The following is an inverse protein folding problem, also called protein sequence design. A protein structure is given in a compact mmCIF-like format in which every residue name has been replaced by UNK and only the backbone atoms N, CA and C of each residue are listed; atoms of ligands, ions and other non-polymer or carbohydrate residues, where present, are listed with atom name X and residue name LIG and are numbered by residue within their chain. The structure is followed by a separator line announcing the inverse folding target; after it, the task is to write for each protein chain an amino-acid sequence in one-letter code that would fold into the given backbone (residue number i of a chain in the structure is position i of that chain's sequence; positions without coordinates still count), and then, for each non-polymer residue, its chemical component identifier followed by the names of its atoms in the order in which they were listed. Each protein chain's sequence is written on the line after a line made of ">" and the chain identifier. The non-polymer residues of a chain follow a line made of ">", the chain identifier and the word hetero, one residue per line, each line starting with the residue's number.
data_IF_636558097116
#
_entry.id   IF_636558097116
#
_cell.length_a   1.000
_cell.length_b   1.000
_cell.length_c   1.000
_cell.angle_alpha   90.00
_cell.angle_beta   90.00
_cell.angle_gamma   90.00
#
_symmetry.space_group_name_H-M   'P 1'
#
loop_
_entity.id
_entity.type
_entity.pdbx_description
1 polymer ?
#
# COMPACT_ATOMS: atom_id res chain seq x y z
N UNK A 1 -6.35 -0.83 -22.83
CA UNK A 1 -6.91 -1.81 -22.20
C UNK A 1 -7.60 -1.09 -21.07
N UNK A 2 -6.84 -0.62 -20.51
CA UNK A 2 -7.14 0.18 -18.94
C UNK A 2 -7.25 1.23 -19.04
N UNK A 3 -7.66 2.10 -19.88
CA UNK A 3 -7.77 3.42 -20.17
C UNK A 3 -7.84 4.56 -18.91
N UNK A 4 -6.95 5.16 -18.38
CA UNK A 4 -7.22 6.08 -17.14
C UNK A 4 -8.31 7.08 -17.17
N UNK A 5 -8.66 7.23 -18.63
CA UNK A 5 -9.99 8.30 -19.07
C UNK A 5 -11.11 8.52 -18.18
N UNK A 6 -11.46 9.47 -17.62
CA UNK A 6 -12.55 9.69 -16.91
C UNK A 6 -13.48 10.55 -18.31
N UNK A 7 -13.89 8.99 -18.83
CA UNK A 7 -14.83 9.88 -20.19
C UNK A 7 -16.32 9.44 -19.79
N UNK A 8 -16.44 9.87 -18.99
CA UNK A 8 -18.28 9.57 -18.37
C UNK A 8 -18.36 11.21 -17.17
N UNK A 9 -19.75 11.14 -17.93
CA UNK A 9 -20.81 12.32 -16.82
C UNK A 9 -20.48 11.47 -15.59
N UNK A 10 -20.68 12.27 -14.61
CA UNK A 10 -20.76 11.97 -13.32
C UNK A 10 -22.31 11.03 -12.72
N UNK A 11 -22.25 10.07 -12.78
CA UNK A 11 -23.18 9.33 -13.05
C UNK A 11 -24.62 9.80 -11.95
N UNK A 12 -24.15 10.21 -10.82
CA UNK A 12 -24.97 11.06 -10.09
C UNK A 12 -25.71 12.27 -10.74
N UNK A 13 -25.34 13.27 -11.36
CA UNK A 13 -26.04 14.25 -12.50
C UNK A 13 -27.16 13.83 -14.14
N UNK A 14 -27.06 12.41 -13.75
CA UNK A 14 -28.00 11.68 -14.77
C UNK A 14 -29.39 11.53 -14.09
N UNK A 15 -30.56 12.06 -14.89
CA UNK A 15 -31.85 12.46 -15.03
C UNK A 15 -32.70 10.72 -14.26
N UNK A 16 -32.34 9.73 -14.65
CA UNK A 16 -32.48 8.47 -14.36
C UNK A 16 -32.05 8.04 -13.36
N UNK A 17 -30.82 7.81 -12.61
CA UNK A 17 -29.84 7.80 -11.27
C UNK A 17 -30.42 7.57 -10.16
N UNK A 18 -31.77 8.03 -9.94
CA UNK A 18 -32.65 7.76 -8.46
C UNK A 18 -33.35 6.56 -8.81
N UNK A 19 -33.48 6.16 -10.08
CA UNK A 19 -34.42 4.80 -10.51
C UNK A 19 -33.64 3.44 -10.53
N UNK A 20 -32.21 3.93 -10.94
CA UNK A 20 -31.30 2.66 -10.84
C UNK A 20 -30.58 2.65 -9.41
N UNK A 21 -30.54 3.62 -8.94
CA UNK A 21 -29.41 3.21 -7.54
C UNK A 21 -29.12 1.98 -6.91
N UNK A 22 -30.82 1.42 -6.92
CA UNK A 22 -31.36 0.47 -5.36
C UNK A 22 -30.49 -0.42 -6.66
N UNK A 23 -30.94 -0.81 -7.73
CA UNK A 23 -30.20 -1.98 -8.70
C UNK A 23 -28.76 -2.38 -8.84
N UNK A 24 -28.00 -0.57 -8.87
CA UNK A 24 -26.85 -0.67 -8.95
C UNK A 24 -26.42 -1.12 -7.22
N UNK A 25 -26.56 -0.75 -6.50
CA UNK A 25 -26.15 -0.96 -5.06
C UNK A 25 -25.93 -2.59 -4.58
N UNK A 26 -27.42 -3.03 -4.71
CA UNK A 26 -27.65 -4.39 -4.79
C UNK A 26 -26.74 -4.69 -5.82
N UNK A 27 -26.65 -4.97 -7.23
CA UNK A 27 -25.39 -5.46 -8.00
C UNK A 27 -23.93 -5.51 -7.52
N UNK A 28 -23.83 -4.12 -7.10
CA UNK A 28 -22.06 -4.02 -6.62
C UNK A 28 -21.92 -4.78 -5.48
N UNK A 29 -22.82 -4.93 -4.68
CA UNK A 29 -23.10 -5.64 -3.44
C UNK A 29 -23.02 -7.39 -4.06
N UNK A 30 -23.40 -7.86 -4.76
CA UNK A 30 -23.70 -9.13 -5.34
C UNK A 30 -21.94 -9.44 -5.69
N UNK A 31 -21.62 -8.77 -6.69
CA UNK A 31 -19.94 -8.72 -7.66
C UNK A 31 -18.89 -8.32 -6.20
N UNK A 32 -19.05 -7.87 -5.26
CA UNK A 32 -18.11 -7.49 -4.29
C UNK A 32 -18.47 -8.89 -3.36
N UNK A 33 -19.51 -9.61 -3.22
CA UNK A 33 -19.81 -11.08 -2.80
C UNK A 33 -19.40 -12.34 -3.43
N UNK A 34 -19.21 -11.94 -5.01
CA UNK A 34 -18.45 -12.88 -5.99
C UNK A 34 -17.23 -13.52 -5.53
N UNK A 35 -16.73 -11.88 -5.78
CA UNK A 35 -15.06 -11.38 -5.41
C UNK A 35 -14.44 -11.98 -4.18
N UNK A 36 -15.25 -12.23 -2.84
CA UNK A 36 -15.25 -12.52 -1.73
C UNK A 36 -15.02 -14.20 -1.47
N UNK A 37 -15.97 -14.26 -2.52
CA UNK A 37 -16.76 -16.27 -2.44
C UNK A 37 -15.26 -17.08 -3.61
N UNK A 38 -14.95 -16.09 -4.41
CA UNK A 38 -14.55 -17.32 -5.74
C UNK A 38 -12.87 -17.50 -5.05
N UNK A 39 -12.63 -18.50 -5.34
CA UNK A 39 -10.93 -19.08 -5.15
C UNK A 39 -9.86 -19.03 -6.37
N UNK A 40 -10.15 -19.43 -7.46
CA UNK A 40 -10.28 -19.60 -8.44
C UNK A 40 -9.51 -18.48 -9.24
N UNK A 41 -8.31 -18.40 -9.62
CA UNK A 41 -7.32 -16.59 -9.45
C UNK A 41 -7.94 -16.37 -11.24
N UNK A 42 -8.08 -17.26 -12.51
CA UNK A 42 -8.84 -16.84 -13.65
C UNK A 42 -9.92 -16.19 -13.90
N UNK A 43 -10.97 -16.73 -12.47
CA UNK A 43 -12.32 -15.98 -12.40
C UNK A 43 -11.81 -14.96 -11.72
N UNK A 44 -11.36 -14.76 -10.89
CA UNK A 44 -10.94 -13.59 -10.15
C UNK A 44 -10.46 -11.96 -11.35
N UNK A 45 -9.52 -12.87 -12.24
CA UNK A 45 -9.31 -12.01 -13.14
C UNK A 45 -10.41 -11.36 -13.92
N UNK A 46 -11.12 -11.86 -14.23
CA UNK A 46 -12.28 -11.77 -14.87
C UNK A 46 -13.44 -10.46 -13.65
N UNK A 47 -13.81 -11.07 -12.78
CA UNK A 47 -14.20 -10.43 -12.27
C UNK A 47 -13.35 -8.34 -11.27
N UNK A 48 -12.43 -9.00 -11.29
CA UNK A 48 -11.69 -7.76 -11.20
C UNK A 48 -11.55 -6.50 -12.26
N UNK A 49 -11.04 -6.93 -13.53
CA UNK A 49 -11.48 -6.14 -14.87
C UNK A 49 -12.89 -5.88 -14.49
N UNK A 50 -13.73 -6.74 -14.80
CA UNK A 50 -15.07 -5.71 -14.62
C UNK A 50 -15.54 -4.84 -13.39
N UNK A 51 -15.06 -5.30 -12.16
CA UNK A 51 -15.02 -4.50 -11.29
C UNK A 51 -14.11 -3.04 -11.71
N UNK A 52 -13.04 -3.09 -11.93
CA UNK A 52 -12.11 -1.83 -12.74
C UNK A 52 -12.98 -0.96 -13.64
N UNK A 53 -14.07 -1.53 -14.27
CA UNK A 53 -14.94 -1.02 -15.23
C UNK A 53 -15.90 -0.34 -14.42
N UNK A 54 -16.36 -0.62 -13.84
CA UNK A 54 -17.63 -0.13 -12.66
C UNK A 54 -17.00 0.83 -11.43
N UNK A 55 -15.52 0.95 -11.53
CA UNK A 55 -14.98 1.85 -10.29
C UNK A 55 -15.56 3.23 -10.12
N UNK A 56 -16.00 3.48 -11.56
CA UNK A 56 -17.04 4.97 -11.50
C UNK A 56 -18.59 4.88 -10.76
N UNK A 57 -19.07 3.80 -10.37
CA UNK A 57 -20.02 3.32 -9.62
C UNK A 57 -19.92 3.21 -8.71
N UNK A 58 -18.79 2.51 -8.67
CA UNK A 58 -18.27 2.19 -6.70
C UNK A 58 -18.45 3.66 -6.38
N UNK A 59 -17.32 4.41 -7.03
CA UNK A 59 -17.15 5.99 -6.51
C UNK A 59 -18.70 6.96 -6.13
N UNK A 60 -19.67 6.44 -6.23
CA UNK A 60 -20.94 6.75 -5.89
C UNK A 60 -21.04 6.70 -4.23
N UNK A 61 -21.28 5.67 -4.36
CA UNK A 61 -21.23 5.03 -2.84
C UNK A 61 -19.92 4.45 -2.22
N UNK A 62 -19.65 5.06 -0.90
CA UNK A 62 -18.15 5.52 -0.16
C UNK A 62 -18.56 3.80 0.90
N UNK A 63 -19.77 3.93 1.43
CA UNK A 63 -19.67 2.70 1.85
C UNK A 63 -18.98 1.33 1.13
N UNK A 64 -19.88 0.99 -0.01
CA UNK A 64 -19.49 0.27 -0.51
C UNK A 64 -17.94 0.38 -1.58
N UNK A 65 -17.16 1.85 -1.28
CA UNK A 65 -16.12 1.98 -1.45
C UNK A 65 -15.42 1.16 -1.03
N UNK A 66 -15.40 1.64 0.94
CA UNK A 66 -14.95 0.90 1.75
C UNK A 66 -14.93 -0.75 1.65
N UNK A 67 -15.78 -1.06 1.68
CA UNK A 67 -15.99 -2.71 1.16
C UNK A 67 -15.21 -3.28 0.17
N UNK A 68 -15.01 -2.59 -1.15
CA UNK A 68 -14.20 -2.89 -2.00
C UNK A 68 -12.85 -3.19 -1.68
N UNK A 69 -12.15 -1.47 -1.30
CA UNK A 69 -11.45 -1.74 -0.76
C UNK A 69 -11.04 -2.69 0.46
N UNK A 70 -10.92 -3.07 1.24
CA UNK A 70 -10.97 -4.04 2.33
C UNK A 70 -11.10 -5.51 1.28
N UNK A 71 -11.26 -5.88 0.87
CA UNK A 71 -11.29 -7.01 0.43
C UNK A 71 -9.68 -6.89 -0.77
N UNK A 72 -10.26 -5.77 -2.04
CA UNK A 72 -9.34 -5.72 -2.77
C UNK A 72 -7.54 -5.66 -1.90
N UNK A 73 -7.42 -4.69 -0.96
CA UNK A 73 -6.30 -4.98 -0.42
C UNK A 73 -5.76 -6.36 -0.11
N UNK A 74 -6.55 -7.35 0.57
CA UNK A 74 -6.66 -8.40 0.70
C UNK A 74 -5.86 -9.19 -0.19
N UNK A 75 -6.54 -9.22 -1.53
CA UNK A 75 -6.31 -9.94 -2.66
C UNK A 75 -4.76 -9.05 -2.98
N UNK A 76 -4.35 -7.78 -3.09
CA UNK A 76 -3.32 -7.23 -3.28
C UNK A 76 -2.14 -8.23 -2.49
N UNK A 77 -2.61 -8.29 -1.24
CA UNK A 77 -1.33 -8.88 -0.82
C UNK A 77 -1.21 -10.47 -0.71
N UNK A 78 -1.74 -11.09 -1.02
CA UNK A 78 -1.92 -12.65 -0.66
C UNK A 78 -1.89 -13.09 -2.11
N UNK A 79 -2.26 -12.32 -3.11
CA UNK A 79 -2.87 -13.04 -4.31
C UNK A 79 -1.87 -13.94 -5.57
N UNK A 80 -1.54 -14.20 -6.07
CA UNK A 80 -1.05 -14.33 -7.79
C UNK A 80 -0.94 -13.10 -8.24
N UNK A 81 -0.29 -12.85 -9.09
CA UNK A 81 0.41 -11.69 -9.45
C UNK A 81 -0.38 -10.98 -10.71
N UNK A 82 -1.47 -11.78 -11.07
CA UNK A 82 -2.15 -11.47 -12.03
C UNK A 82 -3.12 -10.25 -11.43
N UNK A 83 -3.94 -11.02 -10.49
CA UNK A 83 -5.03 -10.87 -9.73
C UNK A 83 -4.39 -9.79 -8.68
N UNK A 84 -3.23 -9.82 -8.01
CA UNK A 84 -2.71 -9.02 -7.50
C UNK A 84 -2.44 -7.86 -8.10
N UNK A 85 -2.09 -7.65 -9.20
CA UNK A 85 -1.77 -6.50 -10.29
C UNK A 85 -3.41 -5.64 -10.89
N UNK A 86 -4.59 -6.82 -11.07
CA UNK A 86 -5.84 -6.41 -11.08
C UNK A 86 -6.21 -5.55 -9.95
N UNK A 87 -5.39 -6.08 -8.72
CA UNK A 87 -5.91 -5.52 -7.18
C UNK A 87 -5.82 -4.16 -7.15
N UNK A 88 -4.46 -3.96 -7.40
CA UNK A 88 -3.82 -2.67 -7.06
C UNK A 88 -4.40 -1.71 -8.26
N UNK A 89 -5.07 -2.21 -9.33
CA UNK A 89 -5.45 -0.88 -10.69
C UNK A 89 -7.22 -0.75 -10.13
N UNK A 90 -7.77 -1.58 -9.18
CA UNK A 90 -8.89 -1.10 -8.57
C UNK A 90 -8.69 -0.40 -7.51
N UNK A 91 -7.67 -0.67 -6.63
CA UNK A 91 -7.94 -0.13 -5.47
C UNK A 91 -7.24 1.68 -5.74
N UNK A 92 -6.26 1.87 -6.79
CA UNK A 92 -5.66 3.04 -7.52
C UNK A 92 -6.85 3.52 -8.25
N UNK A 93 -7.59 3.00 -8.52
CA UNK A 93 -8.78 3.81 -9.50
C UNK A 93 -9.95 4.36 -8.75
N UNK A 94 -10.63 3.52 -7.88
CA UNK A 94 -11.20 3.32 -7.01
C UNK A 94 -10.93 4.90 -5.38
N UNK A 95 -9.38 5.10 -5.29
CA UNK A 95 -9.27 6.31 -4.38
C UNK A 95 -8.88 7.24 -4.40
N UNK A 96 -8.61 7.36 -6.17
CA UNK A 96 -8.69 8.53 -7.20
C UNK A 96 -9.48 9.34 -7.31
N UNK A 97 -10.62 8.36 -7.45
CA UNK A 97 -12.19 8.88 -7.75
C UNK A 97 -12.37 9.40 -6.47
N UNK A 98 -12.41 9.31 -5.53
CA UNK A 98 -12.66 9.65 -3.97
C UNK A 98 -11.85 10.13 -2.87
N UNK A 99 -10.60 10.78 -3.92
CA UNK A 99 -9.35 10.96 -2.73
C UNK A 99 -9.27 11.12 -1.71
N UNK A 100 -10.00 13.18 -1.71
CA UNK A 100 -10.05 13.50 -0.35
C UNK A 100 -10.85 13.07 0.77
N UNK A 101 -11.92 11.97 0.49
CA UNK A 101 -12.87 10.78 1.14
C UNK A 101 -11.99 9.15 1.92
N UNK A 102 -11.11 8.70 0.79
CA UNK A 102 -10.40 7.17 1.19
C UNK A 102 -8.81 7.48 1.36
N UNK A 103 -8.40 8.30 0.48
CA UNK A 103 -6.53 7.86 0.78
C UNK A 103 -6.33 7.83 1.76
N UNK A 104 -6.20 8.88 2.96
CA UNK A 104 -5.71 8.56 4.61
C UNK A 104 -6.06 7.27 4.78
N UNK A 105 -7.44 6.95 4.98
CA UNK A 105 -7.34 5.46 5.65
C UNK A 105 -6.82 4.07 4.32
N UNK A 106 -6.59 4.31 2.68
CA UNK A 106 -6.06 3.32 2.15
C UNK A 106 -4.47 3.08 2.34
N UNK A 107 -3.81 4.45 2.37
CA UNK A 107 -2.09 4.66 2.75
C UNK A 107 -2.49 3.63 4.26
N UNK A 108 -2.94 3.55 5.37
CA UNK A 108 -2.77 3.44 6.71
C UNK A 108 -3.25 1.71 6.22
N UNK A 109 -4.40 1.38 5.55
CA UNK A 109 -4.67 0.27 5.44
C UNK A 109 -3.45 -1.01 4.30
N UNK A 110 -3.29 0.07 3.82
CA UNK A 110 -2.03 -0.74 2.65
C UNK A 110 -0.76 -0.68 3.31
N UNK A 111 -0.11 0.18 4.13
CA UNK A 111 1.26 0.19 5.00
C UNK A 111 0.92 -0.65 5.91
N UNK A 112 -0.03 -1.53 6.84
CA UNK A 112 -0.06 -2.35 7.81
C UNK A 112 0.03 -2.87 7.22
N UNK A 113 -0.85 -3.74 5.89
CA UNK A 113 -0.80 -4.94 5.60
C UNK A 113 0.54 -5.14 4.31
N UNK A 114 1.37 -4.37 4.34
CA UNK A 114 2.50 -4.19 3.60
C UNK A 114 3.60 -4.93 5.06
N UNK A 115 3.71 -4.02 5.65
CA UNK A 115 4.33 -4.62 6.81
C UNK A 115 4.05 -6.03 7.37
N UNK A 116 2.99 -6.10 7.44
CA UNK A 116 2.64 -7.45 7.96
C UNK A 116 3.12 -8.94 7.13
N UNK A 117 2.87 -8.47 5.68
CA UNK A 117 3.43 -9.49 4.71
C UNK A 117 4.81 -9.70 4.73
N UNK A 118 5.72 -8.72 4.92
CA UNK A 118 6.98 -8.47 5.34
C UNK A 118 7.31 -9.44 6.34
N UNK A 119 7.02 -10.25 7.00
CA UNK A 119 7.48 -10.65 8.20
C UNK A 119 8.51 -12.12 7.97
N UNK A 120 8.05 -12.33 6.64
CA UNK A 120 8.96 -13.75 6.13
C UNK A 120 9.07 -12.94 4.61
N UNK A 121 10.40 -13.46 4.64
CA UNK A 121 11.20 -13.22 3.04
C UNK A 121 12.02 -14.25 2.57
N UNK A 122 11.20 -14.95 1.58
CA UNK A 122 11.73 -16.23 0.29
C UNK A 122 12.26 -15.70 -0.61
N UNK A 123 12.67 -15.86 -1.92
CA UNK A 123 12.83 -16.07 -2.77
C UNK A 123 11.36 -16.06 -4.12
N UNK A 124 10.63 -17.18 -3.03
CA UNK A 124 9.56 -17.05 -4.08
C UNK A 124 8.20 -15.73 -3.70
N UNK A 125 8.38 -15.05 -1.70
CA UNK A 125 7.56 -14.26 -2.27
C UNK A 125 8.09 -12.67 -1.91
N UNK A 126 9.31 -13.07 -2.37
CA UNK A 126 10.60 -11.32 -2.56
C UNK A 126 9.79 -10.75 -4.14
N UNK A 127 9.12 -11.68 -4.90
CA UNK A 127 8.85 -10.35 -6.24
C UNK A 127 7.14 -9.94 -5.60
N UNK A 128 6.78 -10.91 -5.20
CA UNK A 128 4.94 -10.23 -4.48
C UNK A 128 5.30 -8.80 -3.85
N UNK A 129 5.96 -8.87 -2.95
CA UNK A 129 6.76 -8.06 -1.47
C UNK A 129 7.16 -6.72 -2.76
N UNK A 130 8.37 -6.57 -3.37
CA UNK A 130 8.54 -5.81 -4.15
C UNK A 130 7.53 -5.45 -5.15
N UNK A 131 6.64 -5.91 -5.80
CA UNK A 131 5.35 -5.21 -6.26
C UNK A 131 4.48 -4.59 -5.41
N UNK A 132 4.56 -5.27 -4.05
CA UNK A 132 3.52 -4.54 -3.20
C UNK A 132 4.55 -3.32 -2.58
N UNK A 133 5.87 -3.04 -2.31
CA UNK A 133 6.67 -1.48 -2.83
C UNK A 133 6.18 -0.97 -3.32
N UNK A 134 6.75 -0.90 -4.90
CA UNK A 134 6.42 -0.26 -5.78
C UNK A 134 4.94 0.28 -5.67
N UNK A 135 3.95 -0.08 -5.86
CA UNK A 135 1.91 -0.03 -5.70
C UNK A 135 2.32 0.93 -4.61
N UNK A 136 2.67 0.88 -3.38
CA UNK A 136 2.37 1.64 -1.86
C UNK A 136 2.92 2.74 -2.58
N UNK A 137 4.34 2.95 -3.36
CA UNK A 137 5.09 4.18 -3.78
C UNK A 137 4.04 4.62 -4.52
N UNK A 138 3.34 4.20 -5.24
CA UNK A 138 2.68 5.00 -6.44
C UNK A 138 1.39 5.74 -5.45
N UNK A 139 0.75 5.37 -4.31
CA UNK A 139 -0.28 5.65 -3.55
C UNK A 139 0.50 6.14 -2.64
N UNK A 140 1.18 6.42 -2.31
CA UNK A 140 1.67 7.98 -1.45
C UNK A 140 1.92 8.69 -2.33
N UNK A 141 2.34 8.87 -3.41
CA UNK A 141 2.85 9.57 -4.68
C UNK A 141 1.39 10.46 -4.72
N UNK A 142 0.22 9.86 -4.38
CA UNK A 142 -1.08 10.66 -5.01
C UNK A 142 -1.24 11.61 -4.31
N UNK A 143 -0.88 12.52 -2.99
CA UNK A 143 -1.01 13.46 -2.05
C UNK A 143 0.12 13.22 -0.79
N UNK A 144 1.36 14.03 -1.45
CA UNK A 144 2.13 14.12 -0.87
C UNK A 144 2.22 15.08 0.67
N UNK A 145 1.09 15.59 0.91
CA UNK A 145 0.51 16.39 2.05
C UNK A 145 0.29 15.38 2.95
N UNK A 146 -0.93 14.67 2.49
CA UNK A 146 -1.53 13.66 3.32
C UNK A 146 -0.51 12.82 3.81
N UNK A 147 0.38 12.42 2.84
CA UNK A 147 1.41 11.21 2.40
C UNK A 147 2.85 11.38 3.79
N UNK A 148 2.81 13.06 4.06
CA UNK A 148 3.63 13.23 5.27
C UNK A 148 3.48 12.63 6.19
N UNK A 149 2.44 12.93 7.02
CA UNK A 149 1.78 12.51 8.12
C UNK A 149 2.34 11.01 8.65
N UNK A 150 2.19 10.34 7.37
CA UNK A 150 2.08 9.08 7.65
C UNK A 150 3.82 8.43 7.60
N UNK A 151 4.51 9.06 6.23
CA UNK A 151 5.80 8.49 6.69
C UNK A 151 6.46 9.14 8.06
N UNK A 152 6.09 10.60 8.25
CA UNK A 152 6.48 11.32 9.73
C UNK A 152 6.50 9.86 10.67
N UNK A 153 5.38 9.72 10.50
CA UNK A 153 4.72 8.79 11.86
C UNK A 153 5.94 7.36 11.54
N UNK A 154 6.17 6.92 10.87
CA UNK A 154 6.19 5.31 10.99
C UNK A 154 7.76 5.53 10.73
N UNK A 155 8.89 6.58 9.76
CA UNK A 155 10.44 6.99 10.37
C UNK A 155 10.10 7.39 11.66
N UNK A 156 9.53 7.86 12.27
CA UNK A 156 9.61 8.32 13.79
C UNK A 156 9.84 6.94 14.76
N UNK A 157 8.55 6.00 14.45
CA UNK A 157 8.74 4.62 14.99
C UNK A 157 10.03 3.69 14.93
N UNK A 158 10.43 4.12 13.67
CA UNK A 158 11.77 2.73 13.02
C UNK A 158 12.63 3.57 13.90
N UNK A 159 12.74 4.98 14.33
CA UNK A 159 13.94 5.62 15.00
C UNK A 159 13.90 5.60 16.43
N UNK A 160 12.62 5.13 16.56
CA UNK A 160 12.69 4.80 18.71
C UNK A 160 12.77 3.09 18.78
N UNK A 161 12.90 2.56 17.95
CA UNK A 161 12.74 1.21 17.98
C UNK A 161 14.33 1.10 18.19
N UNK A 162 15.05 1.65 16.91
CA UNK A 162 16.72 2.05 17.13
C UNK A 162 17.47 2.23 18.64
N UNK A 163 16.92 3.92 18.49
CA UNK A 163 16.87 3.85 20.00
C UNK A 163 16.43 3.30 20.95
N UNK A 164 15.84 2.24 20.89
CA UNK A 164 16.19 1.56 22.49
C UNK A 164 16.75 0.18 21.94
N UNK A 165 16.48 -0.53 20.94
CA UNK A 165 18.31 -1.44 20.69
C UNK A 165 19.25 -1.06 21.34
N UNK A 166 19.85 0.24 20.72
CA UNK A 166 20.76 1.06 20.90
C UNK A 166 21.35 1.62 22.90
N UNK A 167 20.38 1.94 23.43
CA UNK A 167 20.20 2.26 24.73
C UNK A 167 20.29 1.23 25.58
N UNK A 168 18.98 0.37 25.82
CA UNK A 168 19.06 -0.92 26.62
C UNK A 168 19.54 -2.00 25.89
N UNK A 169 20.10 -2.01 24.89
CA UNK A 169 20.98 -3.73 24.57
C UNK A 169 20.26 -4.90 24.65
N UNK A 170 18.74 -4.83 24.82
CA UNK A 170 18.49 -6.25 25.61
C UNK A 170 18.08 -7.11 23.80
N UNK A 171 18.55 -8.51 23.70
CA UNK A 171 18.46 -8.97 22.23
C UNK A 171 16.73 -8.67 21.71
N UNK A 172 15.62 -8.81 22.31
CA UNK A 172 14.32 -8.46 21.84
C UNK A 172 14.45 -6.71 21.28
N UNK A 173 15.14 -5.64 21.84
CA UNK A 173 15.29 -5.11 21.10
C UNK A 173 16.14 -4.98 20.20
N UNK A 174 17.04 -5.82 19.40
CA UNK A 174 18.08 -5.61 18.45
C UNK A 174 17.04 -6.62 17.77
N UNK A 175 16.56 -7.68 18.04
CA UNK A 175 15.57 -8.36 16.76
C UNK A 175 13.94 -7.35 16.37
N UNK A 176 13.92 -6.52 17.40
CA UNK A 176 12.89 -5.38 16.94
C UNK A 176 13.47 -4.23 15.50
N UNK A 177 14.94 -4.32 15.44
CA UNK A 177 15.51 -3.88 14.02
C UNK A 177 15.84 -4.98 13.28
N UNK A 178 16.56 -5.79 13.77
CA UNK A 178 17.16 -6.70 13.20
C UNK A 178 15.88 -7.81 11.95
N UNK A 179 14.71 -7.12 11.87
CA UNK A 179 13.96 -8.07 11.43
C UNK A 179 13.74 -7.62 9.67
N UNK A 180 13.02 -8.37 8.60
CA UNK A 180 12.45 -7.75 7.75
C UNK A 180 11.42 -7.37 7.26
N UNK A 181 10.80 -6.70 8.49
CA UNK A 181 9.48 -5.80 8.30
C UNK A 181 10.40 -4.31 8.70
N UNK A 182 11.27 -4.17 9.59
CA UNK A 182 11.96 -3.06 9.92
C UNK A 182 12.97 -2.87 8.35
N UNK A 183 13.44 -3.95 7.44
CA UNK A 183 13.93 -3.51 6.48
C UNK A 183 13.41 -2.84 5.06
N UNK A 184 12.38 -3.78 5.13
CA UNK A 184 11.54 -3.46 3.70
C UNK A 184 10.62 -2.10 3.97
N UNK A 185 10.46 -1.52 5.43
CA UNK A 185 9.94 -0.61 5.96
C UNK A 185 10.98 0.64 5.70
N UNK A 186 12.51 0.90 5.55
CA UNK A 186 13.57 1.28 5.51
C UNK A 186 13.36 1.57 4.05
N UNK A 187 13.31 0.14 2.80
CA UNK A 187 13.29 0.54 1.87
C UNK A 187 12.14 1.05 0.89
N UNK A 188 10.77 0.97 1.76
CA UNK A 188 9.97 1.65 1.08
C UNK A 188 9.96 3.04 1.42
N UNK A 189 10.30 3.73 2.38
CA UNK A 189 10.30 4.95 2.58
C UNK A 189 11.57 5.76 1.52
N UNK A 190 13.01 5.05 1.48
CA UNK A 190 13.75 4.90 0.25
C UNK A 190 13.07 5.12 -0.78
N UNK A 191 12.44 4.41 -1.41
CA UNK A 191 12.09 4.43 -2.59
C UNK A 191 11.11 5.10 -2.75
N UNK A 192 10.06 5.84 -1.51
CA UNK A 192 9.50 7.02 -1.66
C UNK A 192 10.13 8.34 -2.31
N UNK A 193 11.28 8.67 -1.08
CA UNK A 193 11.90 9.86 -1.08
C UNK A 193 12.61 10.37 -2.76
N UNK A 194 13.34 9.53 -3.09
CA UNK A 194 13.78 8.80 -4.18
C UNK A 194 13.04 9.40 -5.30
N UNK A 195 11.75 8.27 -5.38
CA UNK A 195 10.85 9.24 -6.38
C UNK A 195 10.39 10.30 -6.30
N UNK A 196 10.28 10.67 -5.26
CA UNK A 196 9.67 12.41 -5.05
C UNK A 196 11.01 13.35 -4.58
N UNK A 197 11.87 12.98 -4.95
CA UNK A 197 13.04 14.15 -4.73
C UNK A 197 12.45 14.94 -5.57
N UNK A 198 12.21 15.73 -6.08
CA UNK A 198 12.18 16.99 -6.70
C UNK A 198 10.46 17.74 -6.25
N UNK A 199 10.27 17.09 -5.31
CA UNK A 199 8.91 17.50 -4.50
C UNK A 199 9.73 17.99 -3.32
N UNK A 200 9.28 19.20 -2.70
CA UNK A 200 10.11 19.39 -1.47
C UNK A 200 9.00 18.88 -0.40
N UNK A 201 7.77 18.58 -0.19
CA UNK A 201 6.78 17.99 0.45
C UNK A 201 7.48 16.78 1.59
N UNK A 202 8.34 16.08 1.43
CA UNK A 202 9.10 15.06 1.87
C UNK A 202 10.34 15.42 2.04
N UNK A 203 11.20 16.23 1.84
CA UNK A 203 12.52 16.28 2.04
C UNK A 203 13.05 16.70 3.34
N UNK A 204 12.48 17.04 3.94
CA UNK A 204 12.42 17.21 5.48
C UNK A 204 12.54 15.96 6.28
N UNK A 205 12.09 14.72 5.00
CA UNK A 205 12.17 13.55 5.84
C UNK A 205 13.60 12.80 5.61
N UNK A 206 14.18 13.22 4.57
CA UNK A 206 15.24 12.72 3.91
C UNK A 206 16.50 12.59 5.28
N UNK A 207 16.60 13.65 5.88
CA UNK A 207 18.07 13.61 7.02
C UNK A 207 17.51 12.30 7.98
N UNK A 208 16.28 12.34 8.76
CA UNK A 208 16.06 11.39 9.73
C UNK A 208 15.77 9.87 9.22
N UNK A 209 15.51 9.76 7.93
CA UNK A 209 15.96 8.70 7.27
C UNK A 209 17.19 7.91 6.88
N UNK A 210 17.65 8.69 6.46
CA UNK A 210 19.16 8.42 6.11
C UNK A 210 20.09 7.95 7.84
N UNK A 211 19.73 8.92 8.77
CA UNK A 211 20.51 8.71 9.67
C UNK A 211 19.99 7.34 10.54
N UNK A 212 18.51 7.28 10.34
CA UNK A 212 17.83 5.78 10.99
C UNK A 212 18.47 4.79 10.02
N UNK A 213 19.10 4.90 8.89
CA UNK A 213 19.37 3.55 8.00
C UNK A 213 20.80 3.69 8.34
N UNK A 214 21.90 4.76 8.95
CA UNK A 214 22.70 4.63 8.94
C UNK A 214 23.29 3.93 10.56
N UNK A 215 22.53 4.55 11.51
CA UNK A 215 22.78 3.85 12.74
C UNK A 215 22.35 2.38 12.87
N UNK A 216 21.19 1.84 11.87
CA UNK A 216 20.91 0.67 11.70
C UNK A 216 21.57 -0.07 11.22
N UNK A 217 22.96 0.01 10.71
CA UNK A 217 23.88 -0.57 10.23
C UNK A 217 25.41 -0.48 10.85
N UNK A 218 25.35 0.55 12.21
CA UNK A 218 26.11 0.68 13.44
C UNK A 218 25.82 0.02 14.22
N UNK A 219 24.83 -0.88 14.61
CA UNK A 219 24.27 -1.36 15.78
C UNK A 219 25.15 -2.33 16.25
N UNK A 220 25.29 -3.46 15.66
CA UNK A 220 25.63 -4.26 16.06
C UNK A 220 27.29 -4.29 14.98
N UNK A 221 28.46 -4.28 15.83
CA UNK A 221 29.65 -4.99 15.05
C UNK A 221 29.74 -6.02 14.43
N UNK A 222 29.13 -6.94 13.90
CA UNK A 222 29.72 -8.45 13.95
C UNK A 222 29.58 -8.76 12.33
N UNK A 223 30.08 -9.94 12.08
CA UNK A 223 30.05 -10.02 10.41
C UNK A 223 28.23 -11.07 10.39
N UNK A 224 28.02 -11.72 11.34
CA UNK A 224 27.07 -12.58 11.15
C UNK A 224 25.48 -11.62 10.61
N UNK A 225 25.83 -10.02 10.76
CA UNK A 225 25.10 -8.97 10.23
C UNK A 225 25.05 -8.14 8.94
N UNK A 226 26.34 -9.06 8.31
CA UNK A 226 26.73 -8.33 6.92
C UNK A 226 25.63 -7.83 5.41
N UNK A 227 24.83 -9.29 5.60
CA UNK A 227 23.56 -9.43 4.66
C UNK A 227 22.77 -8.30 5.26
N UNK A 228 22.51 -7.97 6.02
CA UNK A 228 21.47 -6.61 6.76
C UNK A 228 22.22 -5.11 6.40
N UNK A 229 23.04 -4.94 6.38
CA UNK A 229 23.88 -4.11 6.19
C UNK A 229 24.22 -3.84 4.61
N UNK A 230 24.30 -4.58 3.61
CA UNK A 230 24.36 -5.00 2.48
C UNK A 230 22.26 -4.42 1.55
N UNK A 231 21.74 -4.99 2.49
CA UNK A 231 20.42 -4.18 2.33
C UNK A 231 20.09 -2.80 2.83
N UNK A 232 20.91 -2.37 3.60
CA UNK A 232 20.42 -0.66 4.33
C UNK A 232 21.38 0.25 3.14
N UNK A 233 22.05 -0.73 2.54
CA UNK A 233 22.97 0.38 1.39
C UNK A 233 22.58 0.41 -0.23
N UNK A 234 21.50 -0.43 -0.37
CA UNK A 234 20.83 -0.50 -1.41
C UNK A 234 20.04 0.59 -1.93
#
# INVERSE_FOLDING_TARGET
>A
YLGMEQTGKDPKKCKHYIKVKGLLVGYLKDLLKLVSSVTSDNILTVLLKHLHQMSVYVACFTSISKQALKKLISLWSTSEETVRVLAFLCILRITRNQETKLLDLVLKAMYLTYVKNCKFVSPSTWPGINFMRRSLVEMFALDLNVSYQYVFLYVRQLAIHLRNAIVVQKIENRQAVYNWQFVNSLHLWADLLSATSNKPQLQALLYPLVMVITNTIKLVPTHQYYPLRFHCAE
#
